data_IF_151845504212
#
_entry.id   IF_151845504212
#
_cell.length_a   1.000
_cell.length_b   1.000
_cell.length_c   1.000
_cell.angle_alpha   90.00
_cell.angle_beta   90.00
_cell.angle_gamma   90.00
#
_symmetry.space_group_name_H-M   'P 1'
#
loop_
_entity.id
_entity.type
_entity.pdbx_description
1 polymer ?
#
# COMPACT_ATOMS: atom_id res chain seq x y z
N UNK A 1 -19.35 -21.23 34.36
CA UNK A 1 -18.27 -20.69 34.07
C UNK A 1 -18.15 -20.76 32.58
N UNK A 2 -19.00 -19.41 32.01
CA UNK A 2 -18.94 -19.31 30.11
C UNK A 2 -17.00 -19.19 29.84
N UNK A 3 -16.91 -19.99 28.87
CA UNK A 3 -15.19 -19.41 28.43
C UNK A 3 -16.09 -18.74 26.89
N UNK A 4 -15.88 -17.22 26.62
CA UNK A 4 -15.94 -16.57 25.66
C UNK A 4 -14.20 -16.70 25.11
N UNK A 5 -14.64 -18.01 24.19
CA UNK A 5 -13.66 -17.94 22.72
C UNK A 5 -13.60 -17.11 22.04
N UNK A 6 -12.64 -15.54 22.56
CA UNK A 6 -12.19 -14.84 21.57
C UNK A 6 -11.26 -15.42 20.53
N UNK A 7 -12.07 -16.03 19.67
CA UNK A 7 -11.77 -15.96 18.24
C UNK A 7 -11.16 -14.74 17.16
N UNK A 8 -9.72 -14.52 18.09
CA UNK A 8 -9.45 -14.03 16.91
C UNK A 8 -9.33 -13.51 15.26
N UNK A 9 -10.28 -12.65 14.64
CA UNK A 9 -10.77 -12.70 13.83
C UNK A 9 -9.30 -12.67 12.60
N UNK A 10 -9.16 -13.56 12.55
CA UNK A 10 -7.86 -13.94 11.22
C UNK A 10 -8.15 -12.90 10.18
N UNK A 11 -7.30 -12.13 9.47
CA UNK A 11 -7.25 -10.98 8.81
C UNK A 11 -7.57 -11.56 7.37
N UNK A 12 -8.81 -11.29 6.60
CA UNK A 12 -8.85 -12.12 5.33
C UNK A 12 -7.91 -11.58 4.03
N UNK A 13 -7.13 -10.19 4.48
CA UNK A 13 -6.48 -10.26 2.83
C UNK A 13 -5.37 -9.67 3.95
N UNK A 14 -4.12 -8.98 2.80
CA UNK A 14 -2.95 -7.99 3.45
C UNK A 14 -3.46 -7.06 4.05
N UNK A 15 -4.38 -6.55 3.49
CA UNK A 15 -4.63 -4.83 3.58
C UNK A 15 -5.54 -4.68 4.71
N UNK A 16 -6.01 -5.93 5.51
CA UNK A 16 -6.87 -5.97 6.23
C UNK A 16 -5.73 -6.40 7.80
N UNK A 17 -4.78 -6.82 7.45
CA UNK A 17 -3.45 -7.39 8.37
C UNK A 17 -2.44 -6.39 8.54
N UNK A 18 -2.11 -5.30 7.39
CA UNK A 18 -1.81 -4.26 7.80
C UNK A 18 -2.54 -3.33 8.93
N UNK A 19 -3.98 -2.95 8.88
CA UNK A 19 -4.63 -2.33 9.39
C UNK A 19 -4.33 -2.75 10.88
N UNK A 20 -5.07 -3.92 10.95
CA UNK A 20 -5.10 -4.70 11.98
C UNK A 20 -3.09 -4.72 13.35
N UNK A 21 -2.20 -4.72 12.87
CA UNK A 21 -1.09 -4.38 13.04
C UNK A 21 -0.73 -3.25 13.37
N UNK A 22 -1.43 -2.11 12.90
CA UNK A 22 -1.55 -0.85 13.38
C UNK A 22 -2.08 -0.33 14.28
N UNK A 23 -3.45 -0.98 14.13
CA UNK A 23 -4.69 -0.59 15.07
C UNK A 23 -5.24 -1.46 15.89
N UNK A 24 -5.30 -2.21 16.00
CA UNK A 24 -5.33 -3.94 16.71
C UNK A 24 -6.38 -4.63 16.51
N UNK A 25 -6.52 -5.83 16.62
CA UNK A 25 -7.60 -6.83 16.34
C UNK A 25 -9.29 -6.40 16.83
N UNK A 26 -9.14 -5.09 17.32
CA UNK A 26 -10.18 -4.78 17.93
C UNK A 26 -10.95 -3.69 17.19
N UNK A 27 -9.99 -3.16 16.09
CA UNK A 27 -10.85 -2.23 15.28
C UNK A 27 -12.13 -2.43 14.31
N UNK A 28 -13.36 -2.45 14.89
CA UNK A 28 -14.25 -2.81 13.86
C UNK A 28 -15.32 -2.02 13.15
N UNK A 29 -15.13 -1.71 12.40
CA UNK A 29 -15.72 -0.70 11.53
C UNK A 29 -16.75 -1.22 11.08
N UNK A 30 -17.92 -0.75 11.84
CA UNK A 30 -19.79 -1.32 11.13
C UNK A 30 -19.81 -1.27 9.72
N UNK A 31 -19.71 -2.36 9.45
CA UNK A 31 -19.62 -2.45 7.51
C UNK A 31 -21.49 -2.30 7.62
N UNK A 32 -21.77 -0.99 7.70
CA UNK A 32 -23.27 -0.49 7.18
C UNK A 32 -23.11 -1.59 5.59
N UNK A 33 -24.08 -2.65 5.33
CA UNK A 33 -23.97 -3.32 4.31
C UNK A 33 -24.97 -2.62 3.17
N UNK A 34 -25.22 -1.46 3.43
CA UNK A 34 -26.17 -0.96 2.76
C UNK A 34 -25.35 0.19 1.97
N UNK A 35 -24.26 0.83 2.10
CA UNK A 35 -23.91 1.72 1.12
C UNK A 35 -22.67 1.06 0.21
N UNK A 36 -23.36 0.77 -0.83
CA UNK A 36 -22.93 -0.18 -2.08
C UNK A 36 -21.35 0.36 -2.65
N UNK A 37 -20.62 1.36 -2.42
CA UNK A 37 -19.76 1.44 -3.25
C UNK A 37 -18.00 2.03 -2.48
N UNK A 38 -18.26 2.21 -1.10
CA UNK A 38 -16.89 2.43 -0.37
C UNK A 38 -15.84 0.80 -0.34
N UNK A 39 -14.76 1.22 -0.45
CA UNK A 39 -14.02 0.34 -0.19
C UNK A 39 -13.79 0.09 0.83
N UNK A 40 -13.41 -1.09 2.04
CA UNK A 40 -13.27 -1.42 3.74
C UNK A 40 -12.59 -0.26 3.79
N UNK A 41 -11.37 -0.22 3.14
CA UNK A 41 -10.50 0.97 3.34
C UNK A 41 -10.90 2.41 3.75
N UNK A 42 -11.91 2.70 2.65
CA UNK A 42 -12.17 4.33 2.67
C UNK A 42 -13.36 4.17 4.10
N UNK A 43 -14.18 3.19 4.56
CA UNK A 43 -14.62 2.65 5.92
C UNK A 43 -13.65 3.08 6.94
N UNK A 44 -12.92 2.63 7.22
CA UNK A 44 -11.28 2.90 7.94
C UNK A 44 -10.94 3.65 8.02
N UNK A 45 -10.63 4.54 6.82
CA UNK A 45 -10.28 6.05 6.91
C UNK A 45 -11.31 7.13 7.44
N UNK A 46 -12.70 7.24 7.19
CA UNK A 46 -13.31 7.89 7.84
C UNK A 46 -13.52 7.78 8.94
N UNK A 47 -13.66 6.33 9.78
CA UNK A 47 -13.69 6.50 10.85
C UNK A 47 -12.43 6.87 11.93
N UNK A 48 -11.50 6.84 11.24
CA UNK A 48 -9.95 7.28 11.85
C UNK A 48 -9.72 8.60 11.59
N UNK A 49 -10.09 9.40 10.62
CA UNK A 49 -10.22 10.62 10.57
C UNK A 49 -11.32 11.27 11.48
N UNK A 50 -12.39 10.39 12.21
CA UNK A 50 -12.90 11.28 13.32
C UNK A 50 -12.34 11.18 14.35
N UNK A 51 -11.83 9.73 14.84
CA UNK A 51 -11.18 9.82 15.60
C UNK A 51 -9.67 10.58 16.06
N UNK A 52 -8.92 10.50 15.31
CA UNK A 52 -7.76 10.71 15.05
C UNK A 52 -7.23 12.22 14.38
N UNK A 53 -8.02 13.00 13.73
CA UNK A 53 -7.58 13.81 13.03
C UNK A 53 -7.17 13.27 11.24
N UNK A 54 -7.34 14.29 10.34
CA UNK A 54 -6.69 14.00 9.03
C UNK A 54 -5.53 13.76 9.19
N UNK A 55 -4.41 14.36 9.30
CA UNK A 55 -3.25 14.26 9.44
C UNK A 55 -2.57 13.17 9.87
N UNK A 56 -2.56 12.90 11.21
CA UNK A 56 -2.38 11.74 11.57
C UNK A 56 -3.13 10.60 11.45
N UNK A 57 -4.08 10.40 10.76
CA UNK A 57 -4.81 9.66 9.54
C UNK A 57 -3.96 9.26 8.68
N UNK A 58 -3.87 9.94 7.85
CA UNK A 58 -2.61 9.49 6.90
C UNK A 58 -1.15 9.04 7.51
N UNK A 59 -0.60 9.57 8.58
CA UNK A 59 0.45 8.83 8.91
C UNK A 59 0.20 7.79 8.88
N UNK A 60 -0.91 7.12 9.73
CA UNK A 60 -1.14 6.00 10.27
C UNK A 60 -1.50 4.81 9.29
N UNK A 61 -1.99 5.42 8.63
CA UNK A 61 -2.38 5.08 7.01
C UNK A 61 -1.04 4.44 5.56
N UNK A 62 -0.33 5.39 6.33
CA UNK A 62 1.55 5.22 5.42
C UNK A 62 1.84 3.91 6.65
N UNK A 63 1.88 4.21 7.81
CA UNK A 63 1.85 2.78 8.41
C UNK A 63 2.01 1.49 7.87
N UNK A 64 0.18 1.80 8.46
CA UNK A 64 -0.01 -0.04 7.73
C UNK A 64 -0.27 -0.21 6.15
N UNK A 65 -0.15 0.60 5.18
CA UNK A 65 0.47 0.44 4.03
C UNK A 65 1.51 -0.91 3.87
N UNK A 66 3.00 -0.32 4.97
CA UNK A 66 4.02 -0.67 5.12
C UNK A 66 4.06 -1.95 6.15
N UNK A 67 3.34 -2.26 6.72
CA UNK A 67 3.00 -3.47 7.16
C UNK A 67 2.64 -4.43 6.58
N UNK A 68 1.00 -3.53 5.57
CA UNK A 68 0.33 -4.42 4.42
C UNK A 68 1.29 -5.31 3.34
N UNK A 69 2.70 -4.30 3.19
CA UNK A 69 3.30 -5.10 2.25
C UNK A 69 4.12 -5.92 2.72
N UNK A 70 4.62 -6.40 3.87
CA UNK A 70 5.42 -7.66 4.16
C UNK A 70 4.57 -8.80 4.55
N UNK A 71 2.91 -8.28 4.42
CA UNK A 71 1.91 -9.58 4.14
C UNK A 71 1.88 -9.94 2.99
N UNK A 72 2.07 -8.80 2.13
CA UNK A 72 1.79 -9.46 1.06
C UNK A 72 2.79 -9.97 0.28
N UNK A 73 4.24 -9.74 0.23
CA UNK A 73 5.18 -10.59 0.43
C UNK A 73 5.76 -11.64 0.87
N UNK A 74 4.62 -12.13 1.86
CA UNK A 74 5.30 -13.53 2.31
C UNK A 74 4.14 -14.58 1.70
N UNK A 75 2.89 -13.77 1.12
CA UNK A 75 2.18 -14.80 -0.08
C UNK A 75 2.69 -14.57 -1.31
N UNK A 76 3.40 -13.72 -2.06
CA UNK A 76 3.35 -13.18 -3.38
C UNK A 76 4.35 -13.40 -3.70
N UNK A 77 5.84 -13.06 -3.18
CA UNK A 77 6.91 -13.29 -3.78
C UNK A 77 7.20 -14.67 -4.07
N UNK A 78 7.22 -15.53 -3.79
CA UNK A 78 7.39 -17.02 -4.31
C UNK A 78 7.15 -16.92 -5.72
N UNK A 79 5.69 -16.65 -6.27
CA UNK A 79 5.21 -16.83 -7.00
C UNK A 79 5.63 -15.56 -8.23
N UNK A 80 6.22 -14.52 -7.53
CA UNK A 80 7.13 -13.41 -8.56
C UNK A 80 8.04 -13.77 -8.60
N UNK A 81 9.00 -15.06 -7.94
CA UNK A 81 10.52 -15.50 -8.31
C UNK A 81 10.92 -14.52 -7.12
N UNK A 82 10.67 -13.31 -6.74
CA UNK A 82 11.45 -12.66 -5.44
C UNK A 82 12.53 -13.46 -4.41
N UNK A 83 11.56 -14.46 -4.27
CA UNK A 83 13.01 -15.80 -3.83
C UNK A 83 14.33 -15.91 -4.07
N UNK A 84 14.20 -15.88 -5.53
CA UNK A 84 14.80 -16.57 -6.36
C UNK A 84 16.52 -15.47 -6.42
N UNK A 85 17.71 -16.85 -6.34
CA UNK A 85 18.84 -16.45 -6.68
C UNK A 85 19.01 -14.78 -7.97
N UNK A 86 17.99 -15.56 -9.06
CA UNK A 86 18.62 -14.85 -10.16
C UNK A 86 17.61 -13.21 -9.84
N UNK A 87 16.77 -13.21 -9.07
CA UNK A 87 16.12 -11.74 -8.80
C UNK A 87 16.89 -11.03 -7.46
N UNK A 88 17.19 -12.18 -6.17
CA UNK A 88 17.98 -11.68 -5.12
C UNK A 88 19.51 -10.83 -5.88
N UNK A 89 20.52 -11.28 -6.84
CA UNK A 89 21.67 -11.39 -7.19
C UNK A 89 21.59 -9.82 -8.28
N UNK A 90 20.60 -9.42 -8.20
CA UNK A 90 20.40 -8.08 -9.59
C UNK A 90 20.96 -6.67 -8.60
N UNK A 91 21.45 -6.32 -9.39
CA UNK A 91 21.67 -5.14 -8.98
C UNK A 91 20.63 -4.17 -7.90
N UNK A 92 21.20 -3.50 -6.81
CA UNK A 92 19.57 -2.76 -6.11
C UNK A 92 18.60 -1.42 -6.96
N UNK A 93 19.44 -0.92 -8.06
CA UNK A 93 18.57 -0.15 -8.84
C UNK A 93 17.66 -0.98 -9.42
N UNK A 94 17.93 -1.69 -10.04
CA UNK A 94 17.47 -2.81 -10.99
C UNK A 94 16.54 -3.62 -10.24
N UNK A 95 16.77 -4.51 -9.61
CA UNK A 95 15.76 -5.08 -8.31
C UNK A 95 14.60 -4.23 -7.91
N UNK A 96 14.36 -2.94 -7.89
CA UNK A 96 13.95 -2.14 -7.04
C UNK A 96 12.94 -1.65 -8.71
N UNK A 97 13.25 -1.47 -9.43
CA UNK A 97 12.81 -1.22 -10.48
C UNK A 97 11.60 -2.14 -11.40
N UNK A 98 12.23 -3.28 -10.87
CA UNK A 98 11.66 -4.56 -11.23
C UNK A 98 10.90 -5.15 -10.37
N UNK A 99 11.03 -5.12 -9.42
CA UNK A 99 9.94 -5.72 -7.89
C UNK A 99 8.76 -4.04 -8.26
N UNK A 100 8.81 -2.82 -8.60
CA UNK A 100 7.92 -1.86 -8.73
C UNK A 100 7.19 -1.94 -9.84
N UNK A 101 7.80 -2.50 -10.99
CA UNK A 101 7.20 -2.57 -12.17
C UNK A 101 6.16 -3.99 -11.78
N UNK A 102 6.53 -5.45 -11.62
CA UNK A 102 5.75 -6.04 -11.37
C UNK A 102 4.48 -6.54 -9.95
N UNK A 103 5.11 -5.22 -9.26
CA UNK A 103 3.95 -5.19 -7.81
C UNK A 103 3.28 -4.20 -8.99
N UNK A 104 2.91 -3.63 -9.65
CA UNK A 104 2.03 -2.28 -9.81
C UNK A 104 0.89 -3.48 -11.02
N UNK A 105 2.12 -4.61 -11.59
CA UNK A 105 1.35 -5.16 -12.78
C UNK A 105 0.20 -6.40 -11.95
N UNK A 106 0.90 -6.61 -10.72
CA UNK A 106 0.03 -8.02 -9.62
C UNK A 106 -1.36 -7.00 -9.16
N UNK A 107 -1.13 -5.64 -8.73
CA UNK A 107 -2.33 -5.08 -8.12
C UNK A 107 -3.10 -4.45 -9.64
N UNK A 108 -2.57 -4.51 -10.63
CA UNK A 108 -3.77 -4.19 -11.67
C UNK A 108 -4.19 -5.73 -12.02
N UNK A 109 -3.78 -6.48 -12.14
CA UNK A 109 -4.20 -7.96 -12.24
C UNK A 109 -5.41 -8.23 -11.14
N UNK A 110 -5.04 -7.99 -9.80
CA UNK A 110 -5.90 -8.10 -9.09
C UNK A 110 -7.47 -7.05 -8.81
N UNK A 111 -7.31 -6.21 -10.07
CA UNK A 111 -8.54 -4.75 -9.45
C UNK A 111 -8.23 -3.47 -8.62
N UNK A 112 -6.84 -3.87 -8.13
CA UNK A 112 -6.56 -3.14 -6.83
C UNK A 112 -6.26 -1.90 -7.49
N UNK A 113 -5.44 -1.61 -7.71
CA UNK A 113 -4.76 -0.50 -9.02
C UNK A 113 -4.22 -0.17 -10.63
N UNK A 114 -4.91 0.51 -11.15
CA UNK A 114 -4.22 1.03 -12.41
C UNK A 114 -3.17 1.86 -12.05
N UNK A 115 -1.90 1.15 -12.54
CA UNK A 115 -0.69 3.10 -12.65
C UNK A 115 0.22 2.53 -13.36
N UNK A 116 0.89 3.71 -14.08
CA UNK A 116 1.94 3.63 -14.83
C UNK A 116 3.10 3.39 -14.38
N UNK A 117 4.25 3.27 -14.40
CA UNK A 117 5.54 3.44 -14.20
C UNK A 117 6.69 4.02 -14.73
N UNK A 118 6.87 5.18 -14.43
CA UNK A 118 7.97 5.90 -15.12
C UNK A 118 8.93 6.03 -14.50
N UNK A 119 10.29 6.39 -15.28
CA UNK A 119 11.70 6.36 -14.59
C UNK A 119 12.13 7.62 -15.18
N UNK A 120 12.67 8.49 -14.59
CA UNK A 120 13.95 9.48 -14.65
C UNK A 120 15.04 8.81 -14.00
N UNK A 121 16.35 10.27 -14.55
CA UNK A 121 17.82 9.74 -13.81
C UNK A 121 17.65 9.87 -12.07
N UNK A 122 16.22 10.32 -11.78
CA UNK A 122 16.31 10.63 -10.20
C UNK A 122 15.15 10.48 -9.36
N UNK A 123 14.05 10.04 -10.08
CA UNK A 123 12.47 9.65 -9.49
C UNK A 123 12.00 8.07 -10.28
N UNK A 124 11.98 7.11 -9.75
CA UNK A 124 11.03 6.34 -10.25
C UNK A 124 9.37 6.94 -9.78
N UNK A 125 8.74 7.25 -10.79
CA UNK A 125 6.96 8.12 -10.66
C UNK A 125 6.41 7.11 -11.05
N UNK A 126 4.95 7.08 -10.02
CA UNK A 126 3.94 5.85 -10.79
C UNK A 126 2.75 7.01 -10.50
N UNK A 127 2.44 6.97 -11.71
CA UNK A 127 1.07 7.69 -11.92
C UNK A 127 -0.17 6.99 -11.89
N UNK A 128 -1.42 7.00 -11.05
CA UNK A 128 -2.29 6.62 -11.03
C UNK A 128 -3.28 7.76 -12.47
N UNK A 129 -3.92 7.17 -13.15
CA UNK A 129 -4.83 7.78 -13.72
C UNK A 129 -6.47 8.16 -12.95
N UNK A 130 -7.20 9.36 -13.35
CA UNK A 130 -8.19 9.77 -12.71
C UNK A 130 -9.29 8.28 -12.53
N UNK A 131 -9.62 8.03 -11.07
CA UNK A 131 -10.77 7.32 -10.56
C UNK A 131 -11.74 7.63 -11.51
N UNK A 132 -12.12 6.36 -12.38
CA UNK A 132 -13.21 6.67 -12.49
C UNK A 132 -14.45 5.82 -11.28
N UNK A 133 -15.71 6.07 -11.31
CA UNK A 133 -16.47 5.80 -10.27
C UNK A 133 -16.98 4.68 -9.74
N UNK A 134 -16.55 3.65 -10.46
CA UNK A 134 -16.35 2.24 -10.22
C UNK A 134 -14.94 1.64 -9.56
N UNK A 135 -14.08 2.41 -9.68
CA UNK A 135 -12.74 1.76 -9.21
C UNK A 135 -12.34 1.74 -7.57
N UNK A 136 -12.85 0.93 -6.59
CA UNK A 136 -12.60 1.02 -5.45
C UNK A 136 -11.12 0.63 -5.42
N UNK A 137 -10.25 1.88 -5.62
CA UNK A 137 -8.92 1.59 -5.49
C UNK A 137 -8.22 1.96 -4.02
N UNK A 138 -6.80 1.33 -3.70
CA UNK A 138 -6.14 1.90 -2.69
C UNK A 138 -6.24 3.20 -2.44
N UNK A 139 -6.14 3.66 -1.03
CA UNK A 139 -6.29 4.88 -0.15
C UNK A 139 -4.38 5.35 -0.27
N UNK A 140 -4.34 6.42 -1.20
CA UNK A 140 -2.96 7.26 -1.44
C UNK A 140 -2.28 7.23 -0.42
N UNK A 141 -2.05 7.41 0.76
CA UNK A 141 -1.54 7.16 1.86
C UNK A 141 -1.36 5.71 2.28
N UNK A 142 -1.73 4.57 2.24
CA UNK A 142 -1.93 3.19 2.11
C UNK A 142 -1.07 2.73 0.94
N UNK A 143 -1.24 3.12 0.05
CA UNK A 143 -0.52 3.16 -1.38
C UNK A 143 0.87 3.45 -1.29
N UNK A 144 1.40 4.47 -0.80
CA UNK A 144 2.50 5.45 -0.52
C UNK A 144 3.67 4.79 0.73
N UNK A 145 2.62 3.97 1.73
CA UNK A 145 3.52 3.30 3.17
C UNK A 145 4.31 1.97 1.92
N UNK A 146 2.62 1.42 1.31
CA UNK A 146 3.41 0.37 0.55
C UNK A 146 4.42 0.44 -0.89
N UNK A 147 4.53 1.10 -1.47
CA UNK A 147 5.54 1.49 -1.73
C UNK A 147 6.75 2.18 -1.54
N UNK A 148 6.45 2.51 -0.41
CA UNK A 148 7.96 2.97 0.21
C UNK A 148 8.65 1.65 1.06
N UNK A 149 8.15 0.66 1.47
CA UNK A 149 8.40 -0.20 2.12
C UNK A 149 9.11 -1.54 1.28
N UNK A 150 8.50 -1.49 0.13
CA UNK A 150 8.65 -2.63 -1.05
C UNK A 150 10.05 -1.71 -2.06
N UNK A 151 10.53 -0.74 -2.05
CA UNK A 151 11.55 -0.08 -2.11
C UNK A 151 12.80 -0.20 -1.05
N UNK A 152 12.35 -0.03 -0.08
CA UNK A 152 13.07 -0.23 0.97
C UNK A 152 13.68 -1.59 0.91
N UNK A 153 13.31 -2.77 0.48
CA UNK A 153 13.27 -3.67 0.93
C UNK A 153 14.10 -4.14 -0.52
N UNK A 154 13.61 -4.01 -1.14
CA UNK A 154 14.24 -4.69 -2.82
C UNK A 154 15.86 -3.46 -2.68
N UNK A 155 15.21 -2.26 -2.03
CA UNK A 155 16.87 -1.68 -2.37
C UNK A 155 18.04 -1.96 -1.28
N UNK A 156 17.34 -3.05 -0.42
CA UNK A 156 18.90 -3.62 0.37
C UNK A 156 18.77 -3.00 1.55
N UNK A 157 17.04 -2.73 2.16
CA UNK A 157 17.10 -2.34 3.80
C UNK A 157 17.18 -0.82 3.57
N UNK A 158 18.03 -0.23 3.03
CA UNK A 158 18.08 1.17 2.94
C UNK A 158 16.47 2.38 2.62
N UNK A 159 17.16 3.44 3.05
CA UNK A 159 15.50 4.27 3.35
C UNK A 159 15.66 4.92 2.01
N UNK A 160 14.56 4.75 1.45
CA UNK A 160 14.14 6.02 -0.17
C UNK A 160 13.01 7.06 -0.17
N UNK A 161 13.86 8.13 0.09
CA UNK A 161 12.46 8.90 0.42
C UNK A 161 11.65 8.97 -1.10
N UNK A 162 10.55 8.61 -0.55
CA UNK A 162 8.95 8.57 -1.66
C UNK A 162 7.59 9.84 -0.73
N UNK A 163 7.21 10.13 -1.55
CA UNK A 163 5.99 11.27 -1.26
C UNK A 163 4.98 10.96 -2.56
N UNK A 164 3.35 11.73 -2.38
CA UNK A 164 2.65 12.31 -3.05
C UNK A 164 2.89 13.45 -3.47
N UNK A 165 3.33 13.41 -4.64
CA UNK A 165 3.65 14.94 -5.62
C UNK A 165 2.08 15.60 -6.01
N UNK A 166 1.09 15.03 -6.57
CA UNK A 166 -0.22 14.78 -6.77
C UNK A 166 -1.56 14.25 -6.13
N UNK A 167 -2.60 14.52 -5.82
CA UNK A 167 -3.39 14.00 -5.43
C UNK A 167 -4.80 14.06 -5.92
N UNK A 168 -5.51 13.41 -6.00
CA UNK A 168 -7.10 13.79 -6.61
C UNK A 168 -7.76 14.27 -5.53
N UNK A 169 -7.66 13.99 -4.07
CA UNK A 169 -8.53 14.07 -3.24
C UNK A 169 -7.84 15.49 -2.72
N UNK A 170 -7.08 16.04 -3.50
CA UNK A 170 -6.76 17.39 -3.31
C UNK A 170 -7.03 18.35 -4.45
N UNK A 171 -7.76 18.01 -5.45
CA UNK A 171 -8.52 18.54 -6.78
C UNK A 171 -7.15 18.14 -7.85
N UNK A 172 -6.06 17.53 -8.13
CA UNK A 172 -5.47 16.97 -9.29
C UNK A 172 -6.00 16.25 -10.04
N UNK A 173 -5.67 16.16 -11.23
CA UNK A 173 -6.28 15.24 -12.53
C UNK A 173 -6.24 13.51 -11.65
N UNK A 174 -5.22 13.70 -11.34
CA UNK A 174 -4.55 12.06 -11.46
C UNK A 174 -3.53 11.93 -9.81
N UNK A 175 -3.17 10.69 -9.56
CA UNK A 175 -2.36 10.71 -8.01
C UNK A 175 -1.15 10.85 -8.66
N UNK A 176 0.23 10.77 -8.38
CA UNK A 176 1.33 11.16 -8.80
C UNK A 176 2.08 11.32 -7.65
N UNK A 177 3.19 9.70 -7.39
CA UNK A 177 3.70 9.29 -6.17
C UNK A 177 5.36 9.19 -7.19
N UNK A 178 6.19 9.76 -6.25
CA UNK A 178 7.50 10.14 -6.41
C UNK A 178 8.42 9.17 -5.48
N UNK A 179 9.21 8.33 -5.97
CA UNK A 179 10.40 7.94 -5.25
C UNK A 179 11.95 7.92 -5.51
N UNK A 180 12.46 8.64 -4.84
CA UNK A 180 13.90 8.49 -4.95
C UNK A 180 14.68 7.43 -5.39
N UNK A 181 15.35 7.77 -6.93
CA UNK A 181 16.34 6.58 -7.27
C UNK A 181 17.64 5.92 -6.53
N UNK A 182 17.93 7.23 -5.62
CA UNK A 182 19.09 6.95 -4.30
C UNK A 182 18.52 7.12 -3.06
N UNK A 183 18.98 6.05 -1.93
CA UNK A 183 18.72 6.18 -0.42
C UNK A 183 19.15 7.57 0.33
N UNK A 184 18.59 8.20 0.99
CA UNK A 184 18.71 8.79 1.62
C UNK A 184 20.31 8.55 2.61
N UNK A 185 21.48 9.21 2.77
CA UNK A 185 22.31 8.90 3.35
C UNK A 185 22.12 9.22 5.06
#
# INVERSE_FOLDING_TARGET
>A
MMQTSNAACEPQSFIEAGIYEIFGNGVRVPVDTKSSLSSPLEAYKEQFIRDYGKTETNGLFIRAGRAAFYYWLSQYAADLGWKDAEFRLLPPPVRTRKALSEFLAWLKQENLLDAELNSSCDYWQIIRPGLTQTESGLDCSYLLGMLQELVSWAGGGKFYPAFEEQCQVAGAKECVFKINCLPAN
#
